data_IF_207829591445
#
_entry.id   IF_207829591445
#
_cell.length_a   1.000
_cell.length_b   1.000
_cell.length_c   1.000
_cell.angle_alpha   90.00
_cell.angle_beta   90.00
_cell.angle_gamma   90.00
#
_symmetry.space_group_name_H-M   'P 1'
#
loop_
_entity.id
_entity.type
_entity.pdbx_description
1 polymer ?
#
# COMPACT_ATOMS: atom_id res chain seq x y z
N UNK A 1 -18.38 16.03 12.80
CA UNK A 1 -17.48 15.36 11.80
C UNK A 1 -16.28 16.31 11.12
N UNK A 2 -14.83 16.12 12.17
CA UNK A 2 -14.22 17.34 11.94
C UNK A 2 -13.29 17.05 10.53
N UNK A 3 -12.51 17.71 9.49
CA UNK A 3 -12.49 17.37 8.66
C UNK A 3 -10.82 18.18 8.06
N UNK A 4 -9.81 17.67 8.33
CA UNK A 4 -8.22 17.76 7.80
C UNK A 4 -8.26 17.96 6.19
N UNK A 5 -7.12 18.89 5.87
CA UNK A 5 -6.82 19.14 4.84
C UNK A 5 -5.68 18.46 4.31
N UNK A 6 -4.99 17.33 3.03
CA UNK A 6 -4.10 16.55 2.75
C UNK A 6 -2.37 17.45 3.52
N UNK A 7 -2.66 18.67 3.72
CA UNK A 7 -1.25 19.59 4.51
C UNK A 7 -1.47 19.62 6.00
N UNK A 8 -2.47 18.42 6.79
CA UNK A 8 -1.82 18.72 7.73
C UNK A 8 -1.55 17.07 8.06
N UNK A 9 0.04 17.46 8.13
CA UNK A 9 0.84 16.32 8.27
C UNK A 9 0.71 15.59 9.53
N UNK A 10 0.65 15.92 10.72
CA UNK A 10 0.62 15.11 11.90
C UNK A 10 -0.38 14.51 11.70
N UNK A 11 -1.51 14.25 11.24
CA UNK A 11 -2.85 13.42 11.32
C UNK A 11 -2.36 11.86 11.17
N UNK A 12 -2.27 11.02 12.20
CA UNK A 12 -1.92 9.76 12.02
C UNK A 12 -3.51 8.62 12.81
N UNK A 13 -4.37 8.24 11.80
CA UNK A 13 -5.29 7.20 13.11
C UNK A 13 -4.74 5.67 12.70
N UNK A 14 -4.94 5.35 14.08
CA UNK A 14 -4.69 4.30 14.45
C UNK A 14 -5.70 2.91 13.37
N UNK A 15 -5.15 2.41 12.62
CA UNK A 15 -5.39 1.10 12.32
C UNK A 15 -4.85 -0.34 12.51
N UNK A 16 -5.42 -1.18 13.47
CA UNK A 16 -4.97 -2.17 14.02
C UNK A 16 -6.14 -2.93 14.78
N UNK A 17 -6.00 -4.32 15.62
CA UNK A 17 -6.71 -4.67 17.03
C UNK A 17 -6.05 -4.84 17.52
N UNK A 18 -6.95 -4.40 18.96
CA UNK A 18 -6.24 -4.62 20.68
C UNK A 18 -4.64 -5.04 20.55
N UNK A 19 -3.58 -4.54 21.13
CA UNK A 19 -2.68 -5.82 21.62
C UNK A 19 -1.93 -6.40 20.45
N UNK A 20 -2.37 -5.84 19.46
CA UNK A 20 -1.63 -6.31 18.36
C UNK A 20 -0.67 -5.26 17.43
N UNK A 21 -0.12 -5.86 15.87
CA UNK A 21 0.76 -4.78 15.44
C UNK A 21 -0.48 -3.41 14.90
N UNK A 22 -0.09 -2.89 14.14
CA UNK A 22 -0.32 -1.70 13.81
C UNK A 22 0.08 -0.91 13.08
N UNK A 23 -0.57 -0.23 12.57
CA UNK A 23 -0.12 1.28 11.05
C UNK A 23 -1.08 2.46 11.24
N UNK A 24 -0.98 3.14 10.84
CA UNK A 24 -1.80 4.84 10.50
C UNK A 24 -2.09 5.53 9.29
N UNK A 25 -3.24 5.65 9.47
CA UNK A 25 -3.55 6.44 7.94
C UNK A 25 -3.69 8.09 8.31
N UNK A 26 -2.71 8.41 7.32
CA UNK A 26 -2.44 9.73 7.28
C UNK A 26 -3.37 10.84 6.20
N UNK A 27 -3.21 11.80 6.69
CA UNK A 27 -4.50 12.62 5.83
C UNK A 27 -4.30 12.85 4.05
N UNK A 28 -3.35 12.50 3.27
CA UNK A 28 -2.72 12.20 2.29
C UNK A 28 -3.39 10.73 1.85
N UNK A 29 -4.13 9.69 1.91
CA UNK A 29 -4.11 8.80 2.16
C UNK A 29 -3.02 7.39 2.50
N UNK A 30 -1.80 8.28 2.74
CA UNK A 30 -0.55 7.38 3.47
C UNK A 30 -0.61 6.24 3.98
N UNK A 31 -0.18 5.21 4.18
CA UNK A 31 0.18 4.46 5.51
C UNK A 31 0.93 4.62 6.14
N UNK A 32 1.67 4.68 7.02
CA UNK A 32 2.60 5.21 8.01
C UNK A 32 2.73 4.49 9.61
N UNK A 33 3.66 4.63 10.16
CA UNK A 33 3.22 4.33 11.81
C UNK A 33 3.55 2.94 11.93
N UNK A 34 4.25 2.04 10.69
CA UNK A 34 4.12 0.38 11.05
C UNK A 34 4.70 0.13 12.43
N UNK A 35 3.93 -0.54 13.26
CA UNK A 35 4.65 -0.95 14.45
C UNK A 35 4.01 -2.41 14.60
N UNK A 36 4.80 -2.98 13.82
CA UNK A 36 4.63 -5.13 13.44
C UNK A 36 6.03 -5.50 14.27
N UNK A 37 5.77 -6.96 14.48
CA UNK A 37 6.50 -7.69 15.10
C UNK A 37 7.32 -7.45 16.23
N UNK A 38 6.89 -6.66 17.08
CA UNK A 38 7.24 -5.88 18.77
C UNK A 38 8.34 -4.67 17.79
N UNK A 39 8.43 -4.02 17.31
CA UNK A 39 9.03 -3.18 16.90
C UNK A 39 8.24 -1.50 16.51
N UNK A 40 8.79 -0.46 17.85
CA UNK A 40 7.91 0.57 17.94
C UNK A 40 8.59 1.38 16.38
N UNK A 41 7.71 2.10 15.42
CA UNK A 41 7.51 2.75 14.37
C UNK A 41 6.75 4.10 14.15
N UNK A 42 6.72 4.96 15.20
CA UNK A 42 5.99 6.20 15.22
C UNK A 42 7.28 7.34 13.95
N UNK A 43 6.61 7.42 12.97
CA UNK A 43 7.00 7.77 12.18
C UNK A 43 7.53 7.48 10.83
N UNK A 44 7.93 5.93 10.60
CA UNK A 44 8.38 5.24 9.55
C UNK A 44 7.20 4.98 8.84
N UNK A 45 8.30 4.13 7.60
CA UNK A 45 7.00 4.04 6.51
C UNK A 45 7.70 2.38 5.70
N UNK A 46 6.68 1.70 5.87
CA UNK A 46 7.05 0.74 4.96
C UNK A 46 7.71 1.26 3.56
N UNK A 47 8.79 0.96 3.11
CA UNK A 47 9.33 1.28 1.61
C UNK A 47 8.23 0.05 0.41
N UNK A 48 7.79 0.99 -0.37
CA UNK A 48 7.11 1.02 -1.71
C UNK A 48 5.54 0.15 -1.14
N UNK A 49 5.50 1.14 -0.25
CA UNK A 49 3.64 0.64 0.86
C UNK A 49 2.80 1.71 0.30
N UNK A 50 1.88 1.23 -0.58
CA UNK A 50 0.89 2.33 -1.65
C UNK A 50 -0.38 1.63 -1.75
N UNK A 51 -1.35 2.18 -2.04
CA UNK A 51 -2.69 2.14 -3.48
C UNK A 51 -2.38 3.08 -4.65
N UNK A 52 -2.48 2.04 -5.58
CA UNK A 52 -2.50 3.26 -7.19
C UNK A 52 -4.08 2.63 -7.68
N UNK A 53 -4.46 3.17 -8.48
CA UNK A 53 -5.53 3.39 -9.38
C UNK A 53 -4.82 3.46 -10.22
N UNK A 54 -5.69 2.57 -11.79
CA UNK A 54 -5.75 2.70 -12.88
C UNK A 54 -7.30 2.60 -13.67
N UNK A 55 -7.37 3.82 -14.55
CA UNK A 55 -8.66 3.37 -15.23
C UNK A 55 -8.33 3.79 -16.90
N UNK A 56 -9.44 3.09 -17.52
CA UNK A 56 -9.73 3.29 -19.22
C UNK A 56 -10.90 3.93 -19.42
N UNK A 57 -10.97 4.62 -20.18
CA UNK A 57 -12.18 5.51 -20.55
C UNK A 57 -12.40 4.73 -21.57
N UNK A 58 -14.06 4.77 -22.10
CA UNK A 58 -14.40 4.21 -23.39
C UNK A 58 -13.83 4.47 -24.69
N UNK A 59 -13.36 5.71 -24.71
CA UNK A 59 -12.48 5.83 -26.04
C UNK A 59 -11.02 5.73 -26.07
N UNK A 60 -10.73 5.09 -25.22
CA UNK A 60 -9.10 4.13 -24.87
C UNK A 60 -7.97 5.11 -23.93
N UNK A 61 -8.43 6.02 -23.70
CA UNK A 61 -7.46 6.86 -22.83
C UNK A 61 -7.55 6.60 -21.63
N UNK A 62 -6.48 6.13 -20.92
CA UNK A 62 -5.51 5.07 -20.34
C UNK A 62 -5.00 6.57 -19.24
N UNK A 63 -5.33 6.27 -17.93
CA UNK A 63 -4.31 7.07 -16.37
C UNK A 63 -4.36 6.21 -15.59
N UNK A 64 -3.23 6.67 -14.52
CA UNK A 64 -2.59 5.99 -13.45
C UNK A 64 -2.33 6.50 -12.85
N UNK A 65 -2.62 6.45 -11.16
CA UNK A 65 -2.66 7.61 -9.73
C UNK A 65 -2.34 6.55 -8.70
N UNK A 66 -0.85 7.19 -7.85
CA UNK A 66 -1.35 6.81 -6.55
C UNK A 66 -2.70 7.15 -5.90
N UNK A 67 -3.01 6.04 -5.09
CA UNK A 67 -4.23 6.75 -4.08
C UNK A 67 -3.69 7.66 -2.97
N UNK A 68 -2.84 8.42 -3.17
CA UNK A 68 -2.16 9.54 -2.28
C UNK A 68 -2.32 11.26 -3.00
N UNK A 69 -2.57 11.58 -2.08
CA UNK A 69 -2.37 13.75 -2.37
C UNK A 69 -1.08 14.04 -2.28
N UNK A 70 -0.22 14.99 -3.00
CA UNK A 70 1.12 14.96 -3.17
C UNK A 70 1.67 15.17 -1.75
N UNK A 71 2.86 15.13 -1.55
CA UNK A 71 4.01 15.52 -0.78
C UNK A 71 3.87 16.87 -0.58
N UNK A 72 3.76 17.35 0.78
CA UNK A 72 4.34 18.49 1.41
C UNK A 72 5.62 18.67 1.91
N UNK A 73 6.18 20.08 1.79
CA UNK A 73 7.14 20.66 2.21
C UNK A 73 6.58 21.26 4.22
N UNK A 74 7.74 21.04 4.97
CA UNK A 74 9.43 21.15 4.82
C UNK A 74 9.76 19.33 4.19
N UNK A 75 10.64 19.28 2.98
CA UNK A 75 10.89 18.10 2.83
C UNK A 75 12.13 18.24 3.58
N UNK A 76 12.05 17.06 4.29
CA UNK A 76 13.43 16.64 5.57
C UNK A 76 14.87 15.94 4.94
N UNK A 77 15.12 16.29 3.38
CA UNK A 77 16.16 15.56 3.21
C UNK A 77 17.03 16.58 2.02
N UNK A 78 18.51 16.81 1.91
CA UNK A 78 18.75 17.67 1.41
C UNK A 78 18.26 17.65 -0.31
N UNK A 79 18.35 16.38 -0.63
CA UNK A 79 18.13 15.72 -2.19
C UNK A 79 16.84 15.35 -2.27
N UNK A 80 15.52 15.52 -1.43
CA UNK A 80 14.60 15.43 -1.80
C UNK A 80 13.95 13.95 -0.82
N UNK A 81 13.08 13.18 -1.71
CA UNK A 81 12.09 12.29 -0.52
C UNK A 81 13.09 11.18 -0.80
N UNK A 82 13.03 9.88 -0.50
CA UNK A 82 13.68 8.78 -0.63
C UNK A 82 12.57 7.83 -1.72
N UNK A 83 13.29 7.44 -2.94
CA UNK A 83 12.85 6.48 -3.93
C UNK A 83 11.43 5.49 -3.66
N UNK A 84 11.66 4.81 -1.75
CA UNK A 84 11.06 3.94 -1.20
C UNK A 84 9.31 4.46 -1.00
N UNK A 85 9.39 6.23 -0.96
CA UNK A 85 8.49 6.75 -0.87
C UNK A 85 7.17 7.06 -1.99
N UNK A 86 8.24 6.58 -3.38
CA UNK A 86 7.41 6.96 -4.39
C UNK A 86 6.75 8.18 -5.13
N UNK A 87 7.76 8.96 -4.44
CA UNK A 87 7.28 10.89 -4.97
C UNK A 87 7.16 10.67 -6.13
N UNK A 88 7.98 10.17 -6.89
CA UNK A 88 7.43 10.69 -8.58
C UNK A 88 6.38 9.93 -9.22
N UNK A 89 5.76 9.25 -8.59
CA UNK A 89 4.54 8.21 -9.36
C UNK A 89 3.21 9.61 -9.14
N UNK A 90 2.37 9.83 -10.06
CA UNK A 90 1.48 10.66 -10.10
C UNK A 90 0.46 10.25 -9.07
N UNK A 91 0.21 11.38 -8.69
CA UNK A 91 -0.90 11.51 -7.45
C UNK A 91 -2.42 12.01 -8.28
N UNK A 92 -3.29 11.76 -7.04
CA UNK A 92 -4.88 13.06 -6.83
C UNK A 92 -4.18 14.33 -6.52
N UNK A 93 -4.60 15.38 -7.30
CA UNK A 93 -4.05 16.80 -6.83
C UNK A 93 -4.48 17.21 -5.23
N UNK A 94 -5.37 16.27 -4.68
CA UNK A 94 -5.37 16.68 -3.36
C UNK A 94 -6.10 15.69 -2.62
N UNK A 95 -6.21 15.69 -1.26
CA UNK A 95 -7.11 14.82 -0.69
C UNK A 95 -7.92 15.89 0.78
N UNK A 96 -8.89 14.88 1.29
CA UNK A 96 -10.08 15.57 2.60
C UNK A 96 -9.97 14.50 3.19
N UNK A 97 -9.38 14.47 4.62
CA UNK A 97 -9.79 13.63 5.54
C UNK A 97 -10.64 13.64 6.56
N UNK A 98 -11.34 12.86 7.15
CA UNK A 98 -12.00 13.02 8.18
C UNK A 98 -12.20 11.38 9.09
N UNK A 99 -12.48 11.88 10.12
CA UNK A 99 -12.53 10.85 11.15
C UNK A 99 -13.25 10.60 12.00
N UNK A 100 -13.99 9.82 12.53
CA UNK A 100 -14.77 9.01 13.29
C UNK A 100 -14.99 7.75 13.86
N UNK A 101 -14.04 7.35 15.15
CA UNK A 101 -13.77 6.67 15.27
C UNK A 101 -14.57 5.36 15.19
N UNK A 102 -15.01 4.11 14.81
CA UNK A 102 -13.48 3.16 14.60
C UNK A 102 -13.11 3.35 12.72
N UNK A 103 -13.79 4.49 12.30
CA UNK A 103 -14.22 4.91 10.96
C UNK A 103 -13.12 5.80 10.55
N UNK A 104 -11.90 5.77 9.37
CA UNK A 104 -11.48 7.55 9.07
C UNK A 104 -11.82 7.14 7.54
N UNK A 105 -11.66 8.17 6.94
CA UNK A 105 -12.14 8.45 5.39
C UNK A 105 -11.15 9.52 4.80
N UNK A 106 -10.32 9.19 3.50
CA UNK A 106 -10.30 10.34 2.63
C UNK A 106 -10.88 10.45 1.15
N UNK A 107 -11.17 11.20 0.91
CA UNK A 107 -11.92 12.04 -0.26
C UNK A 107 -10.54 12.42 -1.18
N UNK A 108 -10.27 11.78 -2.69
CA UNK A 108 -9.63 12.14 -3.28
C UNK A 108 -9.82 13.03 -4.52
N UNK A 109 -8.93 14.04 -4.61
CA UNK A 109 -9.81 15.01 -5.27
C UNK A 109 -8.63 15.21 -6.63
N UNK A 110 -9.89 15.51 -7.90
CA UNK A 110 -8.82 15.19 -9.02
C UNK A 110 -10.21 16.02 -10.18
N UNK A 111 -9.99 17.22 -10.49
CA UNK A 111 -11.07 17.24 -11.51
C UNK A 111 -10.69 16.78 -12.75
N UNK A 112 -9.63 16.19 -13.61
CA UNK A 112 -9.04 15.82 -14.44
C UNK A 112 -9.74 14.62 -14.89
N UNK A 113 -10.30 14.07 -13.66
CA UNK A 113 -10.26 12.53 -13.74
C UNK A 113 -11.99 12.27 -13.76
N UNK A 114 -12.38 11.30 -14.96
CA UNK A 114 -13.87 10.62 -15.23
C UNK A 114 -14.85 10.61 -13.60
N UNK A 115 -14.37 10.22 -12.27
CA UNK A 115 -14.73 9.44 -11.65
C UNK A 115 -14.06 10.13 -10.14
N UNK A 116 -15.14 9.55 -8.79
CA UNK A 116 -14.32 10.22 -7.66
C UNK A 116 -14.03 8.96 -6.94
N UNK A 117 -13.44 9.18 -5.70
CA UNK A 117 -12.67 8.12 -5.01
C UNK A 117 -12.83 8.66 -3.67
N UNK A 118 -12.93 7.40 -2.87
CA UNK A 118 -13.30 7.39 -1.44
C UNK A 118 -12.46 6.17 -1.07
N UNK A 119 -11.63 6.26 -0.05
CA UNK A 119 -10.83 5.23 0.46
C UNK A 119 -11.83 5.78 2.02
N UNK A 120 -12.29 4.71 2.84
CA UNK A 120 -13.06 4.38 4.01
C UNK A 120 -11.77 3.27 4.97
N UNK A 121 -11.35 3.40 5.70
CA UNK A 121 -10.65 2.64 6.67
C UNK A 121 -11.38 2.61 7.78
N UNK A 122 -11.21 1.15 8.55
CA UNK A 122 -12.10 0.52 9.54
C UNK A 122 -11.02 0.14 10.19
N UNK A 123 -10.92 0.20 11.56
CA UNK A 123 -10.53 -0.57 12.65
C UNK A 123 -11.50 -1.05 13.71
N UNK A 124 -10.96 -2.83 13.47
CA UNK A 124 -12.09 -3.65 14.10
C UNK A 124 -12.01 -3.59 15.50
N UNK A 125 -13.19 -2.92 15.88
CA UNK A 125 -13.24 -2.44 17.46
C UNK A 125 -14.84 -2.74 17.98
N UNK A 126 -14.98 -3.28 18.96
CA UNK A 126 -16.63 -3.84 19.43
C UNK A 126 -16.17 -3.40 21.00
N UNK A 127 -16.66 -2.54 21.66
CA UNK A 127 -16.61 -2.43 22.82
C UNK A 127 -16.97 -3.10 23.64
N UNK A 128 -16.07 -3.53 24.76
CA UNK A 128 -16.09 -4.73 25.61
C UNK A 128 -16.44 -6.32 25.18
N UNK A 129 -15.91 -6.25 23.82
CA UNK A 129 -15.49 -7.37 23.46
C UNK A 129 -14.17 -7.55 23.29
N UNK A 130 -13.24 -8.15 23.70
CA UNK A 130 -11.74 -7.80 23.43
C UNK A 130 -11.17 -8.45 22.92
N UNK A 131 -12.24 -9.83 22.12
CA UNK A 131 -11.43 -11.34 21.58
C UNK A 131 -12.01 -10.40 20.01
N UNK A 132 -13.30 -10.03 19.34
CA UNK A 132 -13.22 -9.36 18.21
C UNK A 132 -12.21 -8.03 18.36
N UNK A 133 -12.25 -6.68 18.81
CA UNK A 133 -11.63 -6.29 18.90
C UNK A 133 -9.82 -5.89 18.97
N UNK A 134 -9.07 -7.14 19.09
CA UNK A 134 -7.66 -7.50 19.11
C UNK A 134 -7.98 -8.59 17.84
N UNK A 135 -8.41 -8.60 16.96
CA UNK A 135 -8.25 -9.23 14.99
C UNK A 135 -7.21 -8.08 14.58
N UNK A 136 -5.57 -9.56 14.33
CA UNK A 136 -4.84 -8.76 13.99
C UNK A 136 -5.02 -8.34 12.33
N UNK A 137 -5.81 -6.91 12.30
CA UNK A 137 -6.50 -6.16 10.82
C UNK A 137 -6.80 -5.27 10.44
N UNK A 138 -6.46 -4.62 9.51
CA UNK A 138 -7.01 -3.42 9.12
C UNK A 138 -7.43 -3.44 7.61
N UNK A 139 -8.91 -2.95 7.66
CA UNK A 139 -9.29 -3.40 6.72
C UNK A 139 -9.43 -1.65 5.73
N UNK A 140 -9.44 -1.94 4.70
CA UNK A 140 -9.15 -0.80 3.67
C UNK A 140 -10.27 -0.81 2.57
N UNK A 141 -11.04 0.00 2.20
CA UNK A 141 -12.01 -0.21 1.48
C UNK A 141 -12.01 1.09 0.37
N UNK A 142 -11.98 1.40 -1.07
CA UNK A 142 -12.05 1.88 -2.12
C UNK A 142 -13.76 2.23 -2.28
N UNK A 143 -14.19 2.93 -2.64
CA UNK A 143 -15.35 3.45 -3.59
C UNK A 143 -15.01 4.04 -4.58
N UNK A 144 -15.34 3.52 -5.46
CA UNK A 144 -14.75 4.70 -7.23
C UNK A 144 -16.23 4.75 -7.90
N UNK A 145 -16.80 6.06 -7.98
CA UNK A 145 -17.78 6.29 -8.64
C UNK A 145 -17.52 6.93 -9.75
N UNK A 146 -17.94 6.27 -11.09
CA UNK A 146 -17.84 6.71 -12.18
C UNK A 146 -18.72 7.94 -12.45
N UNK A 147 -18.19 9.00 -12.97
CA UNK A 147 -18.89 10.83 -13.01
C UNK A 147 -19.27 11.12 -14.70
N UNK A 148 -18.44 10.06 -15.36
CA UNK A 148 -18.90 9.94 -16.80
C UNK A 148 -19.87 9.52 -17.28
N UNK A 149 -20.51 9.54 -18.11
CA UNK A 149 -22.15 8.89 -19.30
C UNK A 149 -21.84 7.42 -19.42
N UNK A 150 -20.26 6.76 -20.27
CA UNK A 150 -19.97 5.48 -20.23
C UNK A 150 -19.26 5.49 -19.43
N UNK A 151 -18.93 3.72 -19.70
CA UNK A 151 -18.56 3.02 -18.22
C UNK A 151 -16.63 3.11 -18.62
N UNK A 152 -16.26 2.76 -17.78
CA UNK A 152 -14.65 2.63 -17.25
C UNK A 152 -14.38 1.83 -16.95
N UNK A 153 -13.27 1.35 -17.27
CA UNK A 153 -12.81 -0.02 -16.58
C UNK A 153 -12.09 0.96 -15.46
N UNK A 154 -11.65 -0.27 -14.32
CA UNK A 154 -10.76 0.44 -13.23
C UNK A 154 -9.99 -0.72 -12.78
N UNK A 155 -8.47 -0.43 -12.16
CA UNK A 155 -8.04 -1.01 -11.50
C UNK A 155 -7.57 -0.48 -10.24
N UNK A 156 -7.31 -1.27 -8.92
CA UNK A 156 -6.95 -1.00 -7.50
C UNK A 156 -5.81 -1.94 -7.44
N UNK A 157 -4.37 -1.34 -7.16
CA UNK A 157 -3.52 -2.24 -6.90
C UNK A 157 -2.95 -1.92 -5.71
N UNK A 158 -2.72 -2.97 -4.62
CA UNK A 158 -1.96 -2.55 -3.54
C UNK A 158 -0.49 -3.17 -3.32
N UNK A 159 0.72 -2.56 -2.81
CA UNK A 159 1.60 -2.65 -2.47
C UNK A 159 2.06 -2.62 -1.64
N UNK A 160 3.10 -3.46 -0.67
CA UNK A 160 3.66 -3.26 0.61
C UNK A 160 5.20 -4.36 0.39
N UNK A 161 6.35 -3.65 1.40
CA UNK A 161 7.08 -4.75 1.46
C UNK A 161 7.22 -5.50 2.35
N UNK A 162 7.95 -6.41 2.51
CA UNK A 162 7.77 -7.66 3.40
C UNK A 162 8.76 -7.32 4.11
N UNK A 163 8.49 -7.43 5.67
CA UNK A 163 8.66 -6.83 6.29
C UNK A 163 8.82 -8.09 7.58
N UNK A 164 8.53 -9.26 7.71
CA UNK A 164 8.65 -10.64 7.68
C UNK A 164 10.09 -10.77 8.24
N UNK A 165 10.40 -11.38 8.81
CA UNK A 165 11.85 -12.14 9.04
C UNK A 165 13.19 -10.69 9.06
N UNK A 166 12.65 -9.78 8.95
CA UNK A 166 13.30 -8.38 8.91
C UNK A 166 14.68 -8.61 10.59
N UNK A 167 15.60 -8.64 10.54
CA UNK A 167 16.24 -9.13 12.01
C UNK A 167 16.81 -7.76 12.53
N UNK A 168 17.66 -7.20 11.74
CA UNK A 168 18.00 -5.64 11.89
C UNK A 168 17.87 -4.64 10.59
N UNK A 169 17.63 -2.90 11.48
CA UNK A 169 17.49 -2.34 9.98
C UNK A 169 19.11 -1.55 10.32
N UNK A 170 20.20 -1.66 9.35
CA UNK A 170 20.59 -0.90 9.01
C UNK A 170 20.82 0.33 8.48
N UNK A 171 20.92 1.34 8.62
CA UNK A 171 21.24 2.60 8.17
C UNK A 171 22.48 2.75 7.37
N UNK A 172 22.27 2.91 6.42
CA UNK A 172 23.75 3.25 5.83
C UNK A 172 23.67 4.43 5.33
N UNK A 173 24.37 4.88 5.59
CA UNK A 173 24.96 7.09 5.04
C UNK A 173 23.44 7.34 3.66
N UNK A 174 22.74 6.76 3.40
CA UNK A 174 21.93 6.80 1.51
C UNK A 174 20.76 6.43 2.13
N UNK A 175 20.71 6.03 3.29
CA UNK A 175 19.08 5.86 4.51
C UNK A 175 18.49 4.35 3.45
N UNK A 176 19.52 3.45 2.60
CA UNK A 176 19.07 1.84 1.82
C UNK A 176 19.31 1.11 3.05
N UNK A 177 17.77 0.86 3.49
CA UNK A 177 17.63 -0.57 4.18
C UNK A 177 18.03 -1.95 3.69
N UNK A 178 19.68 -2.13 4.31
CA UNK A 178 19.86 -3.39 4.22
C UNK A 178 19.42 -4.41 4.76
N UNK A 179 19.12 -5.95 4.63
CA UNK A 179 18.32 -6.54 4.89
C UNK A 179 18.66 -7.72 5.17
N UNK A 180 18.51 -8.16 5.69
CA UNK A 180 18.87 -10.47 5.95
C UNK A 180 17.54 -10.50 4.93
N UNK A 181 17.78 -10.81 4.14
CA UNK A 181 16.57 -11.00 3.13
C UNK A 181 15.79 -12.61 2.83
N UNK A 182 15.41 -13.03 3.61
CA UNK A 182 14.93 -14.14 4.31
C UNK A 182 12.97 -14.22 3.62
N UNK A 183 12.76 -12.84 3.58
CA UNK A 183 11.62 -13.03 3.44
C UNK A 183 11.30 -13.80 1.77
N UNK A 184 9.67 -14.48 1.84
CA UNK A 184 9.21 -15.16 1.04
C UNK A 184 7.32 -14.50 1.05
N UNK A 185 7.31 -13.92 -0.37
CA UNK A 185 5.92 -13.46 -0.55
C UNK A 185 5.50 -15.30 -1.49
N UNK A 186 4.20 -15.47 -1.00
CA UNK A 186 3.33 -15.91 -1.49
C UNK A 186 2.09 -15.55 -2.03
N UNK A 187 1.38 -15.85 -3.27
CA UNK A 187 0.21 -16.00 -3.30
C UNK A 187 -0.59 -17.11 -2.56
N UNK A 188 -1.87 -16.49 -2.51
CA UNK A 188 -2.79 -17.80 -1.38
C UNK A 188 -4.06 -17.33 -1.87
N UNK A 189 -5.00 -17.97 -1.29
CA UNK A 189 -6.68 -18.61 -1.94
C UNK A 189 -7.23 -18.89 -0.69
N UNK A 190 -7.90 -18.74 0.04
CA UNK A 190 -8.48 -19.44 0.83
C UNK A 190 -9.82 -18.97 1.38
N UNK A 191 -11.24 -19.52 1.35
CA UNK A 191 -12.43 -19.05 1.88
C UNK A 191 -12.88 -17.91 1.19
N UNK A 192 -12.55 -17.65 -0.02
CA UNK A 192 -13.44 -16.32 -0.89
C UNK A 192 -12.34 -14.91 -0.60
N UNK A 193 -10.91 -15.43 -0.24
CA UNK A 193 -10.40 -14.43 -0.01
C UNK A 193 -8.76 -14.67 -0.39
N UNK A 194 -8.52 -14.10 -1.43
CA UNK A 194 -6.93 -14.05 -2.09
C UNK A 194 -5.92 -12.78 -1.81
N UNK A 195 -4.60 -13.31 -2.15
CA UNK A 195 -3.55 -11.67 -2.05
C UNK A 195 -2.21 -12.67 -1.82
N UNK A 196 -1.47 -12.09 -1.32
CA UNK A 196 -0.09 -12.02 -0.81
C UNK A 196 -0.01 -12.36 0.71
N UNK A 197 0.75 -13.68 0.63
CA UNK A 197 0.80 -14.20 2.29
C UNK A 197 2.93 -13.83 2.21
N UNK A 198 3.17 -13.00 3.28
CA UNK A 198 4.21 -12.56 3.76
C UNK A 198 4.93 -13.11 4.96
N UNK A 199 5.88 -13.92 4.85
CA UNK A 199 6.68 -14.49 5.93
C UNK A 199 8.33 -14.81 5.78
N UNK A 200 8.55 -15.03 6.66
CA UNK A 200 9.92 -15.71 6.58
C UNK A 200 10.19 -17.03 7.30
N UNK A 201 10.62 -17.53 6.30
CA UNK A 201 11.34 -19.69 6.82
C UNK A 201 11.97 -19.55 7.51
N UNK A 202 13.10 -18.92 7.58
CA UNK A 202 14.44 -19.33 8.73
C UNK A 202 14.47 -18.25 9.99
N UNK A 203 13.70 -17.72 10.50
CA UNK A 203 13.36 -17.21 11.62
C UNK A 203 12.82 -17.86 12.47
N UNK A 204 13.81 -18.49 13.66
CA UNK A 204 12.85 -19.46 14.02
C UNK A 204 11.51 -18.78 15.07
N UNK A 205 10.36 -19.57 15.31
CA UNK A 205 9.22 -19.34 15.76
C UNK A 205 8.65 -18.71 17.18
N UNK A 206 10.08 -18.61 17.91
CA UNK A 206 10.21 -18.31 18.81
C UNK A 206 11.01 -16.95 19.41
N UNK A 207 11.31 -16.64 18.26
CA UNK A 207 12.37 -15.08 17.94
C UNK A 207 11.17 -13.92 18.15
N UNK A 208 11.53 -12.92 18.80
CA UNK A 208 10.79 -12.10 19.34
C UNK A 208 10.26 -11.42 17.97
N UNK A 209 10.65 -11.17 16.51
CA UNK A 209 10.32 -10.30 15.58
C UNK A 209 9.75 -11.73 14.38
N UNK A 210 9.01 -12.92 14.74
CA UNK A 210 8.62 -13.93 14.21
C UNK A 210 7.31 -13.79 14.07
N UNK A 211 6.79 -13.23 12.82
CA UNK A 211 5.74 -13.31 12.40
C UNK A 211 5.29 -13.08 10.74
N UNK A 212 3.85 -12.92 10.46
CA UNK A 212 3.29 -13.01 8.87
C UNK A 212 2.73 -11.70 8.74
N UNK A 213 2.06 -11.47 7.32
CA UNK A 213 1.38 -10.37 7.16
C UNK A 213 1.01 -10.58 5.96
N UNK A 214 -0.35 -10.35 5.24
CA UNK A 214 -1.12 -10.60 4.74
C UNK A 214 -1.30 -9.36 3.92
N UNK A 215 -1.35 -9.22 2.55
CA UNK A 215 -2.23 -8.01 1.72
C UNK A 215 -3.18 -9.16 1.07
N UNK A 216 -4.62 -8.69 1.23
CA UNK A 216 -5.56 -9.76 0.47
C UNK A 216 -6.98 -8.96 0.79
N UNK A 217 -7.46 -9.57 -0.70
CA UNK A 217 -8.92 -9.01 -1.28
C UNK A 217 -9.66 -10.19 -1.09
N UNK A 218 -11.47 -9.85 -0.45
CA UNK A 218 -12.60 -11.18 -1.11
C UNK A 218 -12.68 -10.60 -2.61
N UNK A 219 -11.96 -9.69 -3.09
CA UNK A 219 -12.90 -9.36 -5.02
C UNK A 219 -11.80 -10.46 -5.57
N UNK A 220 -13.05 -10.92 -6.73
CA UNK A 220 -12.65 -12.11 -7.66
C UNK A 220 -11.43 -10.79 -8.67
N UNK A 221 -10.99 -11.38 -9.72
CA UNK A 221 -9.96 -11.14 -10.72
C UNK A 221 -8.78 -10.67 -10.36
N UNK A 222 -8.17 -11.12 -9.48
CA UNK A 222 -7.23 -10.57 -8.58
C UNK A 222 -5.96 -10.80 -10.01
N UNK A 223 -4.73 -10.18 -9.91
CA UNK A 223 -3.92 -10.36 -10.65
C UNK A 223 -2.57 -10.18 -9.73
N UNK A 224 -1.46 -10.60 -9.87
CA UNK A 224 -0.27 -10.41 -8.49
C UNK A 224 1.02 -10.18 -8.88
N UNK A 225 1.75 -9.86 -8.69
CA UNK A 225 2.96 -9.60 -8.68
C UNK A 225 3.99 -9.95 -7.05
N UNK A 226 4.85 -11.59 -7.10
CA UNK A 226 4.76 -11.87 -5.85
C UNK A 226 5.98 -11.32 -5.58
N UNK A 227 7.26 -11.12 -6.55
CA UNK A 227 7.72 -10.46 -6.17
C UNK A 227 8.04 -9.32 -7.31
N UNK A 228 8.90 -7.70 -6.58
CA UNK A 228 8.87 -6.74 -7.93
C UNK A 228 10.14 -6.83 -7.99
N UNK A 229 11.03 -6.62 -9.32
CA UNK A 229 12.09 -6.76 -10.21
C UNK A 229 13.33 -6.16 -8.94
N UNK A 230 14.25 -6.71 -8.58
CA UNK A 230 15.39 -6.79 -7.65
C UNK A 230 16.47 -6.76 -8.77
N UNK A 231 16.68 -5.82 -9.55
CA UNK A 231 18.35 -5.50 -10.13
C UNK A 231 19.19 -4.34 -9.84
N UNK A 232 18.36 -3.40 -9.29
CA UNK A 232 18.79 -2.15 -8.32
C UNK A 232 18.22 -1.53 -7.63
N UNK A 233 19.06 -0.43 -7.08
CA UNK A 233 17.80 0.33 -5.87
C UNK A 233 16.74 0.89 -6.98
N UNK A 234 16.66 0.91 -7.99
CA UNK A 234 15.81 1.97 -8.35
C UNK A 234 14.86 0.93 -10.07
N UNK A 235 14.99 -0.04 -10.17
CA UNK A 235 14.82 -0.91 -11.33
C UNK A 235 13.52 -1.03 -10.66
N UNK A 236 12.92 -1.47 -9.62
CA UNK A 236 11.64 -2.26 -9.36
C UNK A 236 10.53 -1.57 -9.10
N UNK A 237 10.31 -0.17 -8.59
CA UNK A 237 9.28 0.65 -9.25
C UNK A 237 9.28 1.10 -10.33
N UNK A 238 10.08 1.39 -11.59
CA UNK A 238 9.60 1.50 -12.88
C UNK A 238 8.84 0.16 -13.29
N UNK A 239 9.69 -0.80 -12.85
CA UNK A 239 9.45 -2.10 -13.48
C UNK A 239 7.60 -2.06 -13.39
N UNK A 240 7.23 -2.11 -11.59
CA UNK A 240 5.66 -2.59 -11.28
C UNK A 240 5.25 -1.41 -12.29
N UNK A 241 5.21 -0.15 -12.12
CA UNK A 241 4.08 1.06 -12.64
C UNK A 241 4.07 0.79 -13.92
N UNK A 242 5.40 0.82 -14.95
CA UNK A 242 5.03 0.16 -16.37
C UNK A 242 4.07 -0.57 -16.35
N UNK A 243 4.10 -2.01 -15.83
CA UNK A 243 3.32 -3.42 -15.64
C UNK A 243 1.84 -2.47 -15.45
N UNK A 244 1.56 -2.06 -14.06
CA UNK A 244 0.32 -2.08 -13.93
C UNK A 244 0.10 -0.67 -14.83
N UNK A 245 0.61 0.55 -15.13
CA UNK A 245 -0.30 1.81 -15.82
C UNK A 245 -0.40 1.45 -17.27
N UNK A 246 0.18 0.30 -18.15
CA UNK A 246 -0.46 -0.06 -19.06
C UNK A 246 -1.78 -0.38 -19.25
N UNK A 247 -2.37 -1.79 -18.21
CA UNK A 247 -3.84 -2.15 -18.44
C UNK A 247 -4.19 -2.56 -17.32
N UNK A 248 -3.61 -2.02 -15.97
CA UNK A 248 -4.20 -2.37 -14.80
C UNK A 248 -4.21 -3.74 -13.97
N UNK A 249 -3.86 -4.37 -15.17
CA UNK A 249 -3.49 -5.81 -14.19
C UNK A 249 -1.91 -5.90 -14.10
N UNK A 250 -1.24 -6.72 -12.93
CA UNK A 250 0.16 -7.28 -12.77
C UNK A 250 0.63 -8.64 -13.33
N UNK A 251 1.16 -8.77 -14.63
CA UNK A 251 1.14 -9.84 -15.01
C UNK A 251 2.21 -10.10 -15.55
N UNK A 252 3.29 -9.34 -15.63
CA UNK A 252 4.67 -9.87 -15.36
C UNK A 252 5.44 -10.61 -14.23
N UNK A 253 6.24 -11.88 -14.64
CA UNK A 253 7.11 -12.36 -13.65
C UNK A 253 8.33 -11.20 -13.71
N UNK A 254 8.36 -10.67 -12.75
CA UNK A 254 9.72 -9.92 -12.55
C UNK A 254 10.85 -11.48 -12.16
N UNK A 255 12.05 -11.48 -13.35
CA UNK A 255 12.82 -12.27 -12.86
C UNK A 255 13.77 -11.79 -11.93
N UNK A 256 14.11 -12.66 -10.90
CA UNK A 256 15.04 -12.63 -9.36
C UNK A 256 16.36 -12.54 -10.74
N UNK A 257 16.86 -11.44 -10.51
CA UNK A 257 18.62 -11.07 -11.24
C UNK A 257 19.34 -11.46 -9.83
N UNK A 258 20.09 -12.27 -9.91
CA UNK A 258 20.99 -12.28 -9.06
C UNK A 258 22.13 -10.86 -8.94
N UNK A 259 22.28 -10.47 -7.38
CA UNK A 259 22.34 -9.24 -7.48
C UNK A 259 24.44 -9.98 -6.69
N UNK A 260 25.29 -9.42 -7.41
CA UNK A 260 26.77 -9.80 -6.99
C UNK A 260 26.70 -9.97 -5.20
N UNK A 261 27.54 -10.51 -4.63
CA UNK A 261 27.79 -9.84 -2.97
C UNK A 261 28.54 -8.63 -2.96
N UNK A 262 27.63 -8.10 -1.68
CA UNK A 262 27.71 -6.81 -1.75
C UNK A 262 27.35 -5.99 -2.15
N UNK A 263 26.30 -6.07 -3.21
CA UNK A 263 25.29 -5.07 -3.79
C UNK A 263 24.13 -4.75 -2.68
N UNK A 264 23.72 -4.13 -2.56
CA UNK A 264 22.40 -3.77 -1.74
C UNK A 264 21.09 -4.31 -2.30
N UNK A 265 20.63 -5.18 -0.97
CA UNK A 265 19.46 -5.85 -1.37
C UNK A 265 18.45 -4.85 -0.80
N UNK A 266 17.19 -5.01 -1.80
CA UNK A 266 15.63 -3.97 -1.50
C UNK A 266 15.31 -4.84 -0.52
N UNK A 267 14.17 -4.67 0.09
CA UNK A 267 13.34 -5.38 0.55
C UNK A 267 12.17 -6.21 -0.76
N UNK A 268 11.56 -7.46 -0.20
CA UNK A 268 10.76 -8.28 -1.25
C UNK A 268 9.78 -7.43 -1.34
N UNK A 269 9.14 -6.35 -1.97
CA UNK A 269 7.85 -6.37 -2.62
C UNK A 269 6.91 -6.89 -3.34
N UNK A 270 5.67 -6.96 -2.92
CA UNK A 270 4.78 -7.20 -3.73
C UNK A 270 3.46 -6.70 -3.38
N UNK A 271 2.89 -6.96 -5.14
CA UNK A 271 1.51 -6.16 -5.37
C UNK A 271 0.51 -7.24 -5.54
N UNK A 272 -0.69 -6.77 -5.35
CA UNK A 272 -1.98 -7.27 -6.07
C UNK A 272 -3.27 -6.53 -6.31
N UNK A 273 -3.42 -6.82 -7.86
CA UNK A 273 -4.55 -5.82 -8.33
C UNK A 273 -5.84 -6.40 -8.77
N UNK A 274 -7.18 -5.40 -8.66
CA UNK A 274 -8.28 -6.21 -8.62
C UNK A 274 -8.65 -5.04 -9.77
N UNK A 275 -9.12 -5.91 -10.83
CA UNK A 275 -10.12 -5.13 -12.03
C UNK A 275 -11.63 -5.41 -11.79
N UNK A 276 -12.05 -3.74 -12.65
CA UNK A 276 -13.69 -3.99 -13.04
C UNK A 276 -14.11 -3.31 -13.75
N UNK A 277 -15.33 -3.48 -14.48
CA UNK A 277 -16.04 -2.70 -15.11
C UNK A 277 -16.70 -1.53 -14.30
N UNK A 278 -16.86 -0.16 -14.29
CA UNK A 278 -17.49 0.83 -13.43
C UNK A 278 -18.34 1.29 -14.49
N UNK A 279 -19.78 0.83 -14.15
CA UNK A 279 -20.63 1.93 -14.98
C UNK A 279 -21.35 2.83 -14.20
N UNK A 280 -21.59 4.30 -15.13
CA UNK A 280 -22.15 5.41 -14.76
C UNK A 280 -23.20 5.35 -13.52
N UNK A 281 -23.14 6.30 -12.61
CA UNK A 281 -23.97 6.52 -11.22
C UNK A 281 -25.01 6.81 -12.11
N UNK A 282 -26.04 6.05 -11.46
CA UNK A 282 -27.78 6.40 -11.96
C UNK A 282 -28.11 7.88 -11.39
N UNK A 283 -28.77 8.54 -12.65
CA UNK A 283 -28.74 9.85 -12.49
C UNK A 283 -29.78 10.05 -11.43
#
# INVERSE_FOLDING_TARGET
MIRYPDTASEVAFLIGGIGTGNFSLGTRGNLQDFEWFNRPGKGNRNPYTFFALWLKEHDGKTDARVLEAPFHKPYTRSHGLPVELCAGLPRFAASRFSAQYPFANVEFLDETLPLSVEMECFNPFVPLDEEASSIPAGLIRYRVTNTASEPIEVAIAGSTSNLAGVREFERTGWENIRLDDDGINVYREDNGICGLFFQCEKLDVNHLHFGNIALATPEANVTCKQEWLRRGNWDGLPDFWEDFSSDGALERESGYVAINPGEYRTLKTGSISVKKTNTPAPS
#
